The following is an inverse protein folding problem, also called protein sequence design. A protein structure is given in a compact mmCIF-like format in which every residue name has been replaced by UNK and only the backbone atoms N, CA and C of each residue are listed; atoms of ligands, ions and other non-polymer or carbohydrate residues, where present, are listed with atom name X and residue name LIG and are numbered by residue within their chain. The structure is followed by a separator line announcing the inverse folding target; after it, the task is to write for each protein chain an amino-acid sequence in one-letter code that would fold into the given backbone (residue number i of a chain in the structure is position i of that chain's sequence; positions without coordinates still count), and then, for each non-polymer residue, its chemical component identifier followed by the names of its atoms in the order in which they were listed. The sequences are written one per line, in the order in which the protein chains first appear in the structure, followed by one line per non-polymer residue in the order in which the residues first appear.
data_IF_865096116385
#
_entry.id   IF_865096116385
#
_cell.length_a   1.000
_cell.length_b   1.000
_cell.length_c   1.000
_cell.angle_alpha   90.00
_cell.angle_beta   90.00
_cell.angle_gamma   90.00
#
_symmetry.space_group_name_H-M   'P 1'
#
loop_
_entity.id
_entity.type
_entity.pdbx_description
1 polymer ?
#
# COMPACT_ATOMS: atom_id res chain seq x y z
N UNK A 1 31.42 16.41 37.83
CA UNK A 1 32.38 16.46 38.68
C UNK A 1 33.80 15.11 38.29
N UNK A 2 34.75 15.87 38.23
CA UNK A 2 35.88 14.96 37.84
C UNK A 2 36.30 14.13 37.11
N UNK A 3 36.97 13.37 36.06
CA UNK A 3 38.51 13.87 35.89
C UNK A 3 39.19 13.27 34.75
N UNK A 4 39.34 13.80 33.84
CA UNK A 4 40.93 14.32 33.27
C UNK A 4 41.75 12.58 32.96
N UNK A 5 42.29 11.98 31.67
CA UNK A 5 43.69 12.26 31.94
C UNK A 5 43.63 11.25 29.77
N UNK A 6 44.58 11.54 29.24
CA UNK A 6 45.99 12.47 28.64
C UNK A 6 45.45 13.33 27.29
N UNK A 7 46.69 14.15 27.28
CA UNK A 7 47.65 13.98 26.91
C UNK A 7 48.39 13.55 25.50
N UNK A 8 48.90 14.30 24.73
CA UNK A 8 50.09 13.87 23.63
C UNK A 8 50.22 15.23 22.63
N UNK A 9 51.28 16.47 23.15
CA UNK A 9 51.80 17.46 22.76
C UNK A 9 52.68 16.97 20.95
N UNK A 10 52.81 16.87 19.93
CA UNK A 10 53.71 17.72 19.34
C UNK A 10 53.37 18.44 18.31
N UNK A 11 53.26 19.68 18.05
CA UNK A 11 54.39 20.35 17.17
C UNK A 11 55.24 19.96 16.32
N UNK A 12 55.34 21.05 15.04
CA UNK A 12 55.82 22.50 14.80
C UNK A 12 55.83 22.59 13.51
N UNK A 13 56.13 23.61 13.13
CA UNK A 13 56.78 24.45 11.37
C UNK A 13 55.99 24.43 9.93
N UNK A 14 55.55 25.27 9.73
CA UNK A 14 56.64 27.01 9.34
C UNK A 14 55.73 27.86 8.54
N UNK A 15 56.02 28.87 8.58
CA UNK A 15 55.39 30.36 8.14
C UNK A 15 55.82 29.71 6.31
N UNK A 16 55.61 31.33 5.64
CA UNK A 16 56.51 32.33 4.42
C UNK A 16 55.75 31.34 3.12
N UNK A 17 54.74 32.54 2.52
CA UNK A 17 55.54 34.02 1.49
C UNK A 17 55.93 33.69 0.68
N UNK A 18 55.17 33.57 -0.65
CA UNK A 18 55.73 34.51 -2.09
C UNK A 18 54.59 35.41 -2.88
N UNK A 19 54.69 36.70 -2.50
CA UNK A 19 54.01 37.79 -3.45
C UNK A 19 54.75 37.98 -4.69
N UNK A 20 54.34 37.56 -5.96
CA UNK A 20 54.90 38.07 -7.24
C UNK A 20 53.85 39.30 -7.82
N UNK A 21 53.65 40.59 -7.73
CA UNK A 21 53.27 41.53 -8.81
C UNK A 21 54.11 41.34 -9.74
N UNK A 22 54.15 41.91 -10.44
CA UNK A 22 54.52 42.10 -12.12
C UNK A 22 53.77 42.25 -13.40
N UNK A 23 53.34 43.44 -13.74
CA UNK A 23 53.57 44.43 -15.14
C UNK A 23 52.09 44.64 -16.16
N UNK A 24 51.72 45.44 -16.42
CA UNK A 24 51.34 46.43 -17.43
C UNK A 24 52.03 46.52 -18.47
N UNK A 25 51.52 45.76 -19.61
CA UNK A 25 51.02 47.03 -20.43
C UNK A 25 50.21 46.25 -21.99
N UNK A 26 49.77 46.47 -22.63
CA UNK A 26 49.40 47.00 -24.33
C UNK A 26 48.10 47.26 -24.40
N UNK A 27 47.73 48.50 -25.10
CA UNK A 27 46.94 48.89 -25.68
C UNK A 27 46.41 48.97 -26.96
N UNK A 28 45.30 48.04 -27.46
CA UNK A 28 45.02 47.93 -28.99
C UNK A 28 43.37 47.44 -29.03
N UNK A 29 42.22 48.08 -29.60
CA UNK A 29 41.20 47.96 -30.19
C UNK A 29 39.87 48.26 -29.63
N UNK A 30 39.57 48.88 -29.69
CA UNK A 30 37.77 48.86 -30.25
C UNK A 30 37.24 47.96 -31.10
N UNK A 31 36.60 46.86 -30.14
CA UNK A 31 35.15 46.39 -30.79
C UNK A 31 34.20 46.79 -29.69
N UNK A 32 33.24 47.39 -30.03
CA UNK A 32 32.30 46.44 -28.95
C UNK A 32 31.56 45.09 -29.23
N UNK A 33 31.82 44.54 -28.04
CA UNK A 33 31.04 43.64 -28.12
C UNK A 33 29.49 43.64 -27.58
N UNK A 34 28.87 43.49 -28.18
CA UNK A 34 27.45 43.47 -28.58
C UNK A 34 26.89 42.64 -27.16
N UNK A 35 26.90 43.58 -26.44
CA UNK A 35 26.29 42.84 -25.00
C UNK A 35 24.09 43.09 -25.04
N UNK A 36 24.14 42.47 -26.36
CA UNK A 36 23.03 41.95 -26.37
C UNK A 36 22.60 40.82 -25.68
N UNK A 37 21.57 41.01 -24.44
CA UNK A 37 20.96 40.10 -23.78
C UNK A 37 20.69 38.90 -24.65
N UNK A 38 22.03 38.39 -24.70
CA UNK A 38 21.12 36.84 -25.02
C UNK A 38 20.19 36.17 -24.39
N UNK A 39 19.14 36.08 -24.99
CA UNK A 39 17.75 35.43 -24.15
C UNK A 39 18.15 33.93 -24.67
N UNK A 40 18.85 33.25 -23.86
CA UNK A 40 18.78 31.50 -23.83
C UNK A 40 17.68 31.10 -23.17
N UNK A 41 16.53 30.86 -24.27
CA UNK A 41 15.39 30.45 -23.59
C UNK A 41 15.94 29.17 -22.61
N UNK A 42 15.55 29.37 -21.30
CA UNK A 42 15.59 28.15 -20.42
C UNK A 42 14.55 26.96 -21.06
N UNK A 43 14.91 26.59 -22.03
CA UNK A 43 14.55 24.96 -22.00
C UNK A 43 15.00 24.21 -20.47
N UNK A 44 13.44 24.40 -20.32
CA UNK A 44 13.31 23.37 -18.97
C UNK A 44 13.13 22.03 -19.56
N UNK A 45 14.35 21.11 -18.99
CA UNK A 45 14.50 19.75 -19.05
C UNK A 45 13.02 19.70 -18.21
N UNK A 46 12.30 18.45 -19.13
CA UNK A 46 11.33 17.97 -18.72
C UNK A 46 12.17 16.69 -17.89
N UNK A 47 12.22 16.69 -16.30
CA UNK A 47 12.35 15.96 -15.76
C UNK A 47 11.74 14.90 -16.08
N UNK A 48 12.25 13.66 -16.65
CA UNK A 48 11.34 12.12 -16.84
C UNK A 48 11.24 12.40 -15.53
N UNK A 49 10.17 12.51 -14.73
CA UNK A 49 9.80 11.87 -13.33
C UNK A 49 8.73 11.22 -13.63
N UNK A 50 8.84 9.99 -14.40
CA UNK A 50 7.31 9.48 -14.50
C UNK A 50 7.38 8.11 -14.61
N UNK A 51 6.21 7.40 -14.64
CA UNK A 51 6.08 5.84 -14.78
C UNK A 51 6.48 5.56 -16.35
N UNK A 52 6.66 4.69 -17.25
CA UNK A 52 7.50 4.31 -18.38
C UNK A 52 6.22 5.15 -19.49
N UNK A 53 6.45 6.21 -20.03
CA UNK A 53 5.89 6.59 -21.00
C UNK A 53 4.26 6.94 -20.95
N UNK A 54 3.52 7.36 -21.93
CA UNK A 54 2.39 8.45 -21.66
C UNK A 54 1.18 7.50 -20.71
N UNK A 55 0.43 8.14 -19.92
CA UNK A 55 -0.70 8.34 -19.40
C UNK A 55 -2.03 7.06 -19.98
N UNK A 56 -2.06 5.95 -20.04
CA UNK A 56 -3.27 5.68 -20.52
C UNK A 56 -4.77 6.35 -20.79
N UNK A 57 -5.50 6.06 -21.56
CA UNK A 57 -6.41 7.02 -21.80
C UNK A 57 -7.35 5.66 -21.59
N UNK A 58 -8.64 6.28 -20.68
CA UNK A 58 -9.80 5.03 -21.25
C UNK A 58 -9.73 4.60 -19.49
N UNK A 59 -10.96 3.82 -19.12
CA UNK A 59 -11.30 2.95 -18.28
C UNK A 59 -10.32 2.09 -18.60
N UNK A 60 -9.83 1.10 -17.20
CA UNK A 60 -8.84 -0.14 -17.26
C UNK A 60 -10.07 -1.30 -16.60
N UNK A 61 -10.44 -2.11 -17.69
CA UNK A 61 -11.35 -2.94 -18.02
C UNK A 61 -10.23 -4.19 -18.76
N UNK A 62 -9.57 -4.66 -17.56
CA UNK A 62 -9.04 -6.27 -17.95
C UNK A 62 -9.50 -7.05 -16.97
N UNK A 63 -10.61 -7.91 -17.39
CA UNK A 63 -10.59 -8.93 -16.01
C UNK A 63 -9.48 -10.00 -15.43
N UNK A 64 -8.49 -9.92 -16.24
CA UNK A 64 -7.66 -10.52 -15.06
C UNK A 64 -6.93 -9.95 -14.14
N UNK A 65 -6.90 -8.31 -14.25
CA UNK A 65 -6.76 -7.46 -13.20
C UNK A 65 -8.29 -7.18 -12.53
N UNK A 66 -9.48 -8.02 -12.57
CA UNK A 66 -10.47 -7.25 -11.56
C UNK A 66 -10.41 -7.87 -10.07
N UNK A 67 -10.92 -7.03 -9.58
CA UNK A 67 -11.14 -7.47 -7.91
C UNK A 67 -11.64 -8.83 -7.73
N UNK A 68 -12.13 -9.36 -8.38
CA UNK A 68 -12.62 -10.64 -7.92
C UNK A 68 -10.99 -11.52 -8.49
N UNK A 69 -10.54 -11.23 -9.37
CA UNK A 69 -9.72 -12.23 -10.08
C UNK A 69 -7.98 -12.01 -9.16
N UNK A 70 -7.72 -10.58 -8.24
CA UNK A 70 -7.12 -10.74 -7.46
C UNK A 70 -7.12 -10.89 -6.38
N UNK A 71 -8.12 -11.50 -5.52
CA UNK A 71 -8.82 -11.89 -4.14
C UNK A 71 -8.01 -13.28 -3.80
N UNK A 72 -7.88 -14.17 -5.19
CA UNK A 72 -7.40 -15.17 -4.96
C UNK A 72 -5.62 -15.44 -6.19
N UNK A 73 -5.02 -14.18 -6.29
CA UNK A 73 -3.94 -13.57 -6.90
C UNK A 73 -3.04 -14.14 -5.58
N UNK A 74 -2.03 -14.87 -5.73
CA UNK A 74 -0.75 -15.13 -4.79
C UNK A 74 -0.06 -14.00 -4.74
N UNK A 75 0.25 -13.28 -4.36
CA UNK A 75 1.29 -11.73 -4.23
C UNK A 75 2.76 -12.35 -4.23
N UNK A 76 2.85 -13.64 -3.38
CA UNK A 76 4.03 -14.01 -3.38
C UNK A 76 4.50 -14.87 -4.79
N UNK A 77 3.87 -15.87 -5.09
CA UNK A 77 3.75 -16.13 -6.30
C UNK A 77 4.22 -15.23 -7.43
N UNK A 78 3.60 -13.79 -7.12
CA UNK A 78 3.48 -12.31 -8.42
C UNK A 78 5.34 -11.54 -8.20
N UNK A 79 5.32 -12.10 -6.85
CA UNK A 79 7.19 -11.09 -6.25
C UNK A 79 7.56 -12.30 -6.09
N UNK A 80 8.52 -12.93 -7.02
CA UNK A 80 9.29 -14.65 -7.09
C UNK A 80 10.73 -14.28 -7.36
N UNK A 81 11.31 -15.81 -7.39
CA UNK A 81 12.69 -15.20 -8.16
C UNK A 81 12.41 -15.20 -9.78
N UNK A 82 11.13 -15.34 -10.07
CA UNK A 82 11.12 -15.13 -11.53
C UNK A 82 11.01 -13.20 -12.27
N UNK A 83 9.97 -13.19 -11.13
CA UNK A 83 10.04 -11.21 -11.33
C UNK A 83 11.52 -10.58 -10.99
N UNK A 84 12.06 -11.46 -9.35
CA UNK A 84 13.32 -10.51 -9.27
C UNK A 84 14.64 -10.89 -9.34
N UNK A 85 14.88 -12.27 -10.38
CA UNK A 85 15.96 -13.02 -10.80
C UNK A 85 16.85 -11.75 -11.59
N UNK A 86 16.35 -10.77 -12.66
CA UNK A 86 17.35 -9.67 -13.02
C UNK A 86 18.59 -8.98 -12.03
N UNK A 87 17.82 -8.65 -11.25
CA UNK A 87 18.41 -7.64 -10.16
C UNK A 87 19.76 -7.92 -9.26
N UNK A 88 19.49 -9.66 -9.20
CA UNK A 88 20.84 -10.49 -8.78
C UNK A 88 19.94 -11.57 -7.75
N UNK A 89 20.60 -11.91 -6.95
CA UNK A 89 20.43 -13.33 -5.79
C UNK A 89 19.39 -13.06 -5.43
N UNK A 90 18.54 -14.02 -5.50
CA UNK A 90 16.61 -13.61 -4.66
C UNK A 90 16.42 -14.65 -3.70
N UNK A 91 16.62 -14.62 -2.29
CA UNK A 91 16.56 -15.10 -1.16
C UNK A 91 15.14 -16.39 -1.16
N UNK A 92 15.63 -17.14 -0.44
CA UNK A 92 14.78 -18.57 -1.01
C UNK A 92 12.74 -18.58 -0.44
N UNK A 93 13.26 -17.67 0.71
CA UNK A 93 11.94 -17.69 1.23
C UNK A 93 11.16 -15.77 1.43
N UNK A 94 10.16 -15.74 0.93
CA UNK A 94 9.27 -14.31 0.64
C UNK A 94 9.02 -14.48 2.33
N UNK A 95 8.08 -13.55 2.98
CA UNK A 95 7.72 -12.87 3.94
C UNK A 95 6.35 -12.66 3.34
N UNK A 96 5.37 -13.21 4.46
CA UNK A 96 3.68 -12.61 3.98
C UNK A 96 3.71 -12.30 5.50
N UNK A 97 2.45 -11.60 5.74
CA UNK A 97 1.59 -11.65 6.64
C UNK A 97 0.03 -11.85 6.17
N UNK A 98 -0.47 -11.02 4.74
CA UNK A 98 -1.68 -11.24 4.36
C UNK A 98 -1.66 -12.07 2.84
N UNK A 99 -2.52 -12.44 2.33
CA UNK A 99 -2.69 -13.14 1.21
C UNK A 99 -2.69 -12.51 -0.17
N UNK A 100 -2.62 -10.94 0.34
CA UNK A 100 -2.64 -9.63 -0.85
C UNK A 100 -0.85 -9.20 -0.63
N UNK A 101 -0.27 -9.52 0.51
CA UNK A 101 1.06 -8.63 0.41
C UNK A 101 2.08 -10.08 0.29
N UNK A 102 3.30 -9.61 -0.14
CA UNK A 102 4.83 -10.28 -0.06
C UNK A 102 5.65 -9.09 -0.24
N UNK A 103 6.96 -10.18 0.32
CA UNK A 103 7.90 -9.13 0.42
C UNK A 103 9.68 -10.03 0.06
N UNK A 104 10.44 -9.69 -0.39
CA UNK A 104 11.42 -10.37 -1.11
C UNK A 104 12.81 -9.63 -0.62
N UNK A 105 14.00 -10.35 -0.10
CA UNK A 105 15.21 -9.64 -0.37
C UNK A 105 16.13 -10.03 -1.59
N UNK A 106 16.35 -9.31 -2.77
CA UNK A 106 17.31 -9.92 -3.64
C UNK A 106 18.82 -9.14 -2.53
N UNK A 107 19.74 -9.69 -3.40
CA UNK A 107 21.39 -9.34 -3.37
C UNK A 107 21.74 -8.91 -4.82
N UNK A 108 22.41 -7.80 -4.94
CA UNK A 108 22.75 -7.45 -6.65
C UNK A 108 24.42 -7.96 -6.61
N UNK A 109 24.69 -7.62 -7.77
CA UNK A 109 26.16 -8.47 -8.20
C UNK A 109 26.60 -7.66 -7.37
N UNK A 110 26.42 -6.98 -6.77
CA UNK A 110 27.38 -5.64 -6.01
C UNK A 110 27.44 -6.17 -4.42
N UNK A 111 26.62 -7.07 -4.11
CA UNK A 111 26.64 -7.43 -2.61
C UNK A 111 25.57 -6.21 -1.72
N UNK A 112 24.66 -5.56 -2.47
CA UNK A 112 23.85 -5.14 -1.70
C UNK A 112 22.37 -5.80 -2.20
N UNK A 113 21.83 -5.04 -0.68
CA UNK A 113 20.00 -5.56 -0.71
C UNK A 113 19.38 -5.04 -1.25
N UNK A 114 18.33 -5.29 -2.23
CA UNK A 114 17.81 -4.74 -2.99
C UNK A 114 15.91 -5.60 -2.24
N UNK A 115 15.32 -4.64 -1.51
CA UNK A 115 14.07 -5.40 -0.49
C UNK A 115 13.21 -4.66 -1.29
N UNK A 116 12.25 -5.72 -1.74
CA UNK A 116 10.96 -5.42 -2.65
C UNK A 116 9.75 -6.02 -1.59
N UNK A 117 8.79 -5.13 -1.63
CA UNK A 117 7.51 -5.65 -1.48
C UNK A 117 6.84 -5.33 -2.60
N UNK A 118 5.29 -6.19 -2.57
CA UNK A 118 4.43 -5.83 -3.62
C UNK A 118 2.88 -5.86 -2.41
N UNK A 119 2.15 -4.86 -2.15
CA UNK A 119 0.77 -5.20 -2.20
C UNK A 119 -0.73 -4.80 -3.29
N UNK A 120 -1.24 -6.16 -3.52
CA UNK A 120 -2.33 -6.34 -4.11
C UNK A 120 -3.72 -5.35 -4.18
N UNK A 121 -4.34 -5.29 -4.72
CA UNK A 121 -5.94 -4.17 -4.70
C UNK A 121 -5.79 -3.00 -3.45
N UNK A 122 -4.86 -2.47 -3.42
CA UNK A 122 -4.98 -1.35 -2.50
C UNK A 122 -6.09 -0.53 -3.08
N UNK A 123 -7.15 0.58 -2.03
CA UNK A 123 -7.35 1.54 -2.45
C UNK A 123 -6.28 2.74 -3.30
N UNK A 124 -6.67 3.59 -4.21
CA UNK A 124 -5.85 4.42 -5.26
C UNK A 124 -6.76 5.62 -5.68
N UNK A 125 -6.92 5.78 -4.33
CA UNK A 125 -8.24 7.08 -4.74
C UNK A 125 -7.39 8.21 -5.67
N UNK A 126 -7.91 8.83 -6.50
CA UNK A 126 -7.33 9.57 -7.25
C UNK A 126 -6.12 9.49 -7.80
N UNK A 127 -5.83 8.27 -7.96
CA UNK A 127 -4.63 7.54 -8.53
C UNK A 127 -4.50 7.89 -10.06
N UNK A 128 -5.23 8.11 -10.84
CA UNK A 128 -5.31 8.57 -11.64
C UNK A 128 -4.96 10.35 -12.84
N UNK A 129 -5.59 11.07 -11.59
CA UNK A 129 -4.88 12.55 -11.54
C UNK A 129 -3.74 12.73 -11.40
N UNK A 130 -2.52 11.94 -10.43
CA UNK A 130 -1.36 11.94 -10.36
C UNK A 130 -0.75 11.07 -11.04
N UNK A 131 -1.44 10.25 -11.62
CA UNK A 131 -0.26 9.05 -12.49
C UNK A 131 0.38 10.27 -13.94
N UNK A 132 1.94 9.71 -13.62
CA UNK A 132 2.64 10.54 -14.43
C UNK A 132 3.09 9.54 -15.26
N UNK A 133 2.76 8.28 -15.92
CA UNK A 133 2.84 7.71 -16.91
C UNK A 133 2.23 6.46 -17.21
N UNK A 134 2.44 5.43 -17.62
CA UNK A 134 1.71 3.74 -18.01
C UNK A 134 2.89 2.84 -17.67
N UNK A 135 2.24 1.27 -16.84
CA UNK A 135 3.29 0.51 -17.25
C UNK A 135 1.82 -0.92 -17.58
N UNK A 136 2.46 -1.43 -18.67
CA UNK A 136 1.74 -2.41 -19.12
C UNK A 136 0.42 -2.15 -19.87
N UNK A 137 0.16 -0.52 -20.11
CA UNK A 137 -0.80 -0.59 -20.22
C UNK A 137 -2.39 0.70 -19.28
N UNK A 138 -1.49 -0.21 -17.79
CA UNK A 138 -1.81 0.57 -16.98
C UNK A 138 -1.38 2.10 -16.36
N UNK A 139 -2.59 2.98 -16.24
CA UNK A 139 -2.12 4.16 -15.32
C UNK A 139 -1.04 4.26 -14.40
N UNK A 140 0.16 4.44 -14.14
CA UNK A 140 1.15 4.43 -13.22
C UNK A 140 1.60 5.93 -12.56
N UNK A 141 1.87 5.53 -11.34
CA UNK A 141 2.31 6.80 -10.69
C UNK A 141 3.56 6.28 -9.87
N UNK A 142 4.58 6.75 -9.60
CA UNK A 142 5.49 6.80 -9.11
C UNK A 142 6.25 7.51 -8.50
N UNK A 143 6.33 7.36 -7.15
CA UNK A 143 6.53 8.14 -5.88
C UNK A 143 8.34 7.95 -5.06
N UNK A 144 8.82 8.89 -5.10
CA UNK A 144 10.23 8.53 -4.88
C UNK A 144 9.72 9.25 -2.84
N UNK A 145 10.21 8.48 -1.67
CA UNK A 145 10.06 8.31 -0.69
C UNK A 145 11.56 9.27 0.10
N UNK A 146 13.17 8.74 -0.84
CA UNK A 146 14.32 9.35 -0.19
C UNK A 146 14.97 8.51 -1.30
N UNK A 147 16.25 8.97 -1.16
CA UNK A 147 16.88 8.89 -2.38
C UNK A 147 17.29 7.01 -2.66
N UNK A 148 16.77 5.93 -2.15
CA UNK A 148 17.08 4.66 -1.85
C UNK A 148 15.83 4.06 -1.74
N UNK A 149 14.36 4.88 -1.49
CA UNK A 149 13.07 4.32 -1.40
C UNK A 149 11.82 4.71 -2.55
N UNK A 150 11.47 3.76 -3.52
CA UNK A 150 10.47 4.25 -4.49
C UNK A 150 9.77 3.60 -4.38
N UNK A 151 8.21 4.09 -4.46
CA UNK A 151 6.89 3.54 -4.91
C UNK A 151 6.35 3.38 -6.16
N UNK A 152 6.17 2.32 -6.63
CA UNK A 152 5.60 2.36 -8.21
C UNK A 152 3.67 1.94 -7.79
N UNK A 153 3.12 2.52 -8.37
CA UNK A 153 1.61 2.00 -7.85
C UNK A 153 1.49 2.24 -9.60
N UNK A 154 0.23 0.92 -10.17
CA UNK A 154 -0.61 0.97 -11.07
C UNK A 154 -2.01 1.52 -10.97
N UNK A 155 -2.70 1.53 -11.36
CA UNK A 155 -4.00 1.67 -11.21
C UNK A 155 -4.73 0.25 -12.12
N UNK A 156 -5.63 -0.54 -11.60
CA UNK A 156 -6.17 -1.91 -11.89
C UNK A 156 -7.86 -1.83 -12.23
N UNK A 157 -8.35 -0.68 -11.32
CA UNK A 157 -9.69 -0.59 -11.50
C UNK A 157 -10.09 0.95 -11.29
N UNK A 158 -11.05 1.65 -12.31
CA UNK A 158 -11.57 3.18 -12.16
C UNK A 158 -12.62 2.96 -11.03
N UNK A 159 -13.45 1.57 -10.78
CA UNK A 159 -14.37 1.87 -9.95
C UNK A 159 -14.87 0.46 -9.15
N UNK A 160 -14.35 0.23 -8.06
CA UNK A 160 -13.86 1.29 -7.21
C UNK A 160 -12.28 1.38 -7.88
N UNK A 161 -11.92 2.67 -7.22
CA UNK A 161 -10.50 3.17 -7.33
C UNK A 161 -9.32 2.10 -6.82
N UNK A 162 -8.68 0.89 -7.33
CA UNK A 162 -8.20 -0.08 -6.80
C UNK A 162 -6.74 -0.10 -7.44
N UNK A 163 -5.62 -0.69 -7.16
CA UNK A 163 -4.69 -1.19 -7.97
C UNK A 163 -3.61 -1.66 -6.96
N UNK A 164 -2.28 -1.82 -7.61
CA UNK A 164 -1.16 -2.27 -6.40
C UNK A 164 -0.24 -1.77 -6.43
N UNK A 165 0.59 -1.53 -5.82
CA UNK A 165 1.64 -1.04 -4.87
C UNK A 165 3.19 -2.07 -5.05
N UNK A 166 4.00 -1.74 -5.54
CA UNK A 166 5.63 -2.11 -5.61
C UNK A 166 6.18 -1.02 -4.70
N UNK A 167 6.92 -1.60 -3.50
CA UNK A 167 7.74 -0.99 -2.97
C UNK A 167 9.50 -1.25 -2.60
N UNK A 168 10.00 -0.30 -3.17
CA UNK A 168 11.46 -0.86 -3.52
C UNK A 168 12.25 0.06 -2.64
N UNK A 169 13.22 -1.11 -1.57
CA UNK A 169 14.80 -0.07 -1.39
C UNK A 169 15.69 -0.72 -1.45
N UNK A 170 16.44 0.30 -2.25
CA UNK A 170 18.13 -0.15 -3.00
C UNK A 170 18.46 0.97 -2.54
N UNK A 171 19.68 0.32 -1.60
CA UNK A 171 21.07 1.79 -1.03
C UNK A 171 21.98 1.36 -2.54
N UNK A 172 22.17 0.23 -3.28
CA UNK A 172 23.28 0.29 -4.44
C UNK A 172 22.78 1.12 -5.35
N UNK A 173 21.49 1.36 -5.92
CA UNK A 173 21.21 1.54 -7.34
C UNK A 173 19.59 2.34 -7.42
N UNK A 174 19.06 2.21 -8.61
CA UNK A 174 17.94 3.32 -8.65
C UNK A 174 16.73 2.26 -8.45
N UNK A 175 16.42 2.61 -7.03
CA UNK A 175 14.62 1.58 -6.36
C UNK A 175 13.63 2.05 -7.58
N UNK A 176 13.31 3.31 -8.21
CA UNK A 176 12.34 3.53 -9.07
C UNK A 176 11.94 2.44 -10.48
N UNK A 177 13.51 2.80 -10.95
CA UNK A 177 13.69 1.72 -12.12
C UNK A 177 13.95 0.27 -11.75
N UNK A 178 14.03 -0.29 -10.67
CA UNK A 178 14.35 -1.40 -10.08
C UNK A 178 12.30 -1.76 -9.89
N UNK A 179 11.74 -1.00 -9.08
CA UNK A 179 10.41 -0.91 -8.84
C UNK A 179 9.45 -1.05 -10.12
N UNK A 180 9.60 -0.22 -11.22
CA UNK A 180 9.08 -0.19 -12.56
C UNK A 180 8.98 -1.35 -13.44
N UNK A 181 10.34 -1.87 -13.12
CA UNK A 181 10.65 -3.44 -14.01
C UNK A 181 9.75 -4.58 -13.03
N UNK A 182 9.85 -4.14 -12.18
CA UNK A 182 9.04 -5.39 -11.32
C UNK A 182 7.69 -5.33 -11.72
N UNK A 183 7.26 -4.22 -11.35
CA UNK A 183 6.02 -4.20 -11.59
C UNK A 183 5.24 -5.02 -13.13
N UNK A 184 5.94 -3.97 -13.97
CA UNK A 184 6.00 -4.47 -15.62
C UNK A 184 5.81 -5.74 -15.75
N UNK A 185 6.88 -6.45 -15.13
CA UNK A 185 6.92 -7.81 -14.72
C UNK A 185 5.48 -8.44 -14.17
N UNK A 186 5.21 -8.06 -13.05
CA UNK A 186 4.06 -8.40 -12.39
C UNK A 186 2.82 -8.87 -13.26
N UNK A 187 2.56 -7.47 -13.61
CA UNK A 187 1.11 -7.11 -14.86
C UNK A 187 1.11 -7.98 -15.75
N UNK A 188 2.06 -8.49 -16.69
CA UNK A 188 2.25 -9.30 -17.22
C UNK A 188 1.78 -11.08 -16.98
N UNK A 189 2.54 -10.88 -15.91
CA UNK A 189 1.95 -12.03 -15.49
C UNK A 189 0.61 -12.49 -14.88
N UNK A 190 -0.01 -11.29 -14.43
CA UNK A 190 -0.81 -11.42 -14.01
C UNK A 190 -2.08 -11.35 -15.31
N UNK A 191 -1.69 -10.87 -16.52
CA UNK A 191 -2.16 -11.11 -17.95
C UNK A 191 -2.25 -12.35 -18.58
N UNK A 192 -1.34 -12.64 -18.13
CA UNK A 192 -1.15 -13.90 -19.20
C UNK A 192 -1.32 -15.85 -18.13
N UNK A 193 -0.74 -15.65 -17.20
CA UNK A 193 -0.80 -16.74 -16.37
C UNK A 193 -0.65 -16.40 -14.83
N UNK A 194 -1.65 -16.01 -14.10
CA UNK A 194 -1.47 -15.44 -12.65
C UNK A 194 -1.41 -16.73 -11.55
N UNK A 195 -0.59 -16.52 -11.36
CA UNK A 195 0.16 -17.85 -9.83
C UNK A 195 -1.42 -17.21 -8.88
N UNK A 196 -1.99 -18.33 -8.35
CA UNK A 196 -3.32 -18.07 -7.80
C UNK A 196 -3.17 -19.10 -6.75
N UNK A 197 -3.16 -18.90 -5.35
CA UNK A 197 -3.79 -19.08 -4.05
C UNK A 197 -4.83 -20.28 -4.16
N UNK A 198 -4.72 -21.32 -3.67
CA UNK A 198 -5.24 -22.75 -2.92
C UNK A 198 -6.41 -22.40 -2.01
N UNK A 199 -7.92 -21.90 -2.62
CA UNK A 199 -9.38 -21.53 -1.84
C UNK A 199 -9.33 -23.04 -1.36
N UNK A 200 -9.27 -22.97 -0.06
CA UNK A 200 -9.67 -24.36 0.42
C UNK A 200 -11.95 -24.21 0.76
N UNK A 201 -12.36 -25.05 0.82
CA UNK A 201 -13.71 -25.10 0.90
C UNK A 201 -14.10 -23.99 2.03
N UNK A 202 -14.96 -23.67 2.33
CA UNK A 202 -15.11 -22.68 3.13
C UNK A 202 -14.85 -21.27 3.52
N UNK A 203 -13.82 -21.09 2.84
CA UNK A 203 -12.80 -19.99 2.88
C UNK A 203 -13.34 -18.86 2.40
N UNK A 204 -12.54 -17.43 3.17
CA UNK A 204 -12.52 -16.17 2.73
C UNK A 204 -12.11 -15.14 1.64
N UNK A 205 -11.32 -16.04 1.01
CA UNK A 205 -10.31 -15.67 -0.02
C UNK A 205 -11.03 -15.25 -1.06
N UNK A 206 -11.86 -15.67 -2.04
CA UNK A 206 -13.02 -15.74 -3.19
C UNK A 206 -14.03 -14.58 -2.70
N UNK A 207 -14.59 -14.62 -1.46
CA UNK A 207 -15.41 -14.05 -0.99
C UNK A 207 -15.53 -12.46 -1.17
N UNK A 208 -16.77 -11.95 -1.46
CA UNK A 208 -16.73 -10.53 -1.94
C UNK A 208 -17.38 -9.69 -0.43
N UNK A 209 -16.64 -9.21 0.46
CA UNK A 209 -17.64 -8.50 1.62
C UNK A 209 -18.24 -7.65 1.41
N UNK A 210 -18.49 -7.06 0.15
CA UNK A 210 -19.47 -5.68 -0.10
C UNK A 210 -21.36 -6.85 -0.06
N UNK A 211 -20.91 -7.86 -0.65
CA UNK A 211 -21.99 -9.20 -0.56
C UNK A 211 -22.63 -9.22 0.43
N UNK A 212 -21.56 -9.32 1.06
CA UNK A 212 -22.48 -9.98 2.97
C UNK A 212 -22.96 -9.14 3.40
N UNK A 213 -22.97 -7.67 2.66
CA UNK A 213 -24.02 -6.95 3.90
C UNK A 213 -25.07 -6.96 2.83
N UNK A 214 -26.43 -6.68 3.68
CA UNK A 214 -27.64 -6.80 2.67
C UNK A 214 -28.25 -5.24 3.10
N UNK A 215 -28.66 -4.94 1.26
CA UNK A 215 -29.36 -3.82 1.67
C UNK A 215 -30.11 -3.67 2.66
N UNK A 216 -31.18 -4.02 2.96
CA UNK A 216 -31.84 -4.04 4.43
C UNK A 216 -30.96 -3.40 5.35
N UNK A 217 -30.38 -4.36 5.73
CA UNK A 217 -29.04 -4.34 6.76
C UNK A 217 -28.73 -3.00 6.96
N UNK A 218 -28.32 -1.91 5.68
CA UNK A 218 -27.41 -0.97 5.33
C UNK A 218 -28.63 0.37 5.52
N UNK A 219 -30.04 0.33 5.15
CA UNK A 219 -31.48 1.31 5.03
C UNK A 219 -31.48 1.24 6.96
N UNK A 220 -31.58 -0.09 7.74
CA UNK A 220 -31.44 -0.17 8.70
C UNK A 220 -31.14 0.49 9.86
N UNK A 221 -29.93 0.23 9.98
CA UNK A 221 -28.36 0.77 10.71
C UNK A 221 -27.98 1.91 10.17
N UNK A 222 -27.69 2.30 8.92
CA UNK A 222 -26.94 3.33 8.48
C UNK A 222 -27.72 4.52 7.62
N UNK A 223 -29.02 4.22 7.12
CA UNK A 223 -29.65 4.86 6.00
C UNK A 223 -29.74 4.74 5.18
N UNK A 224 -30.79 5.51 4.60
CA UNK A 224 -31.17 5.39 3.04
C UNK A 224 -29.69 6.06 2.20
N UNK A 225 -28.82 6.79 2.79
CA UNK A 225 -27.56 7.86 1.53
C UNK A 225 -26.59 7.37 2.03
N UNK A 226 -26.17 6.11 2.09
CA UNK A 226 -24.99 5.32 2.02
C UNK A 226 -24.72 4.17 1.07
N UNK A 227 -23.44 4.38 0.62
CA UNK A 227 -22.74 3.36 -0.31
C UNK A 227 -22.01 2.25 0.37
N UNK A 228 -21.98 1.25 -0.46
CA UNK A 228 -20.60 0.28 -0.08
C UNK A 228 -19.45 0.60 -1.06
N UNK A 229 -18.82 0.40 -0.78
CA UNK A 229 -17.43 0.60 -1.44
C UNK A 229 -16.11 -0.36 -0.61
N UNK A 230 -15.80 -1.61 -1.72
CA UNK A 230 -14.39 -1.99 -1.72
C UNK A 230 -13.84 -1.25 -1.18
N UNK A 231 -12.66 -1.23 -0.03
CA UNK A 231 -11.75 -0.52 0.00
C UNK A 231 -10.24 -1.55 0.13
N UNK A 232 -10.49 -2.89 0.24
CA UNK A 232 -9.36 -3.42 0.02
C UNK A 232 -10.17 -4.75 -0.73
N UNK A 233 -9.34 -5.83 -1.35
CA UNK A 233 -9.80 -7.08 -1.68
C UNK A 233 -10.65 -7.81 -0.75
N UNK A 234 -10.60 -8.06 0.26
CA UNK A 234 -11.34 -8.95 1.50
C UNK A 234 -12.46 -7.54 2.55
N UNK A 235 -12.25 -6.17 1.41
CA UNK A 235 -13.08 -4.83 2.77
C UNK A 235 -13.88 -4.52 1.78
N UNK A 236 -15.00 -4.21 2.70
CA UNK A 236 -16.55 -3.36 1.76
C UNK A 236 -16.31 -2.24 3.68
N UNK A 237 -16.39 -1.05 2.88
CA UNK A 237 -16.64 -0.02 3.41
C UNK A 237 -17.87 0.12 3.38
N UNK A 238 -19.08 0.84 4.36
CA UNK A 238 -20.09 1.88 4.29
C UNK A 238 -20.09 3.11 4.24
N UNK A 239 -20.41 3.50 3.07
CA UNK A 239 -19.96 5.42 3.54
C UNK A 239 -21.01 6.06 3.21
N UNK A 240 -21.14 7.43 3.97
CA UNK A 240 -22.30 8.38 3.86
C UNK A 240 -21.96 9.66 4.67
N UNK A 241 -23.04 10.32 4.92
CA UNK A 241 -23.47 11.22 5.90
C UNK A 241 -23.96 10.96 7.38
N UNK A 242 -24.26 9.84 7.56
CA UNK A 242 -24.66 9.02 8.69
C UNK A 242 -23.97 8.34 9.42
N UNK A 243 -23.99 7.17 10.19
CA UNK A 243 -23.18 6.21 10.69
C UNK A 243 -22.39 5.91 9.13
N UNK A 244 -21.20 5.53 9.87
CA UNK A 244 -20.03 4.90 9.23
C UNK A 244 -19.48 3.11 9.61
N UNK A 245 -18.72 2.50 8.96
CA UNK A 245 -18.88 1.52 9.26
C UNK A 245 -17.36 -0.27 8.00
N UNK A 246 -18.52 -0.79 8.09
CA UNK A 246 -18.13 -1.74 7.20
C UNK A 246 -17.80 -3.18 7.85
N UNK A 247 -17.49 -4.31 6.53
CA UNK A 247 -16.93 -5.46 7.09
C UNK A 247 -15.66 -6.01 6.73
N UNK A 248 -14.52 -6.42 7.30
CA UNK A 248 -13.00 -6.44 6.86
C UNK A 248 -12.74 -8.53 6.99
N UNK A 249 -12.77 -8.77 6.51
CA UNK A 249 -11.49 -10.82 6.38
C UNK A 249 -10.51 -10.26 6.65
N UNK A 250 -9.61 -10.88 7.39
CA UNK A 250 -8.53 -10.42 7.66
C UNK A 250 -8.17 -11.87 8.04
N UNK A 251 -6.51 -12.10 7.62
CA UNK A 251 -5.99 -13.39 7.78
C UNK A 251 -4.68 -13.06 8.96
N UNK A 252 -4.70 -14.00 9.76
CA UNK A 252 -3.88 -14.14 10.75
C UNK A 252 -3.98 -14.19 12.38
N UNK A 253 -4.25 -13.49 12.89
CA UNK A 253 -3.70 -14.01 14.37
C UNK A 253 -5.98 -13.84 14.99
N UNK A 254 -5.92 -14.91 15.62
CA UNK A 254 -7.66 -14.66 16.22
C UNK A 254 -7.64 -12.99 17.16
N UNK A 255 -9.01 -13.18 17.31
CA UNK A 255 -9.35 -11.87 18.25
C UNK A 255 -9.07 -11.45 19.49
N UNK A 256 -8.08 -10.96 20.18
CA UNK A 256 -7.99 -11.25 21.32
C UNK A 256 -8.52 -10.68 22.28
N UNK A 257 -8.32 -11.00 23.43
CA UNK A 257 -9.57 -10.42 24.71
C UNK A 257 -8.85 -9.55 25.29
N UNK A 258 -9.60 -8.47 25.18
CA UNK A 258 -9.66 -7.36 26.14
C UNK A 258 -10.48 -6.94 26.93
N UNK A 259 -9.65 -6.09 28.29
CA UNK A 259 -10.58 -5.70 29.12
C UNK A 259 -11.93 -5.25 28.98
N UNK A 260 -12.32 -4.88 27.86
CA UNK A 260 -13.40 -4.05 27.09
C UNK A 260 -14.13 -4.50 26.08
N UNK A 261 -14.22 -6.12 26.13
CA UNK A 261 -14.51 -7.44 25.34
C UNK A 261 -16.03 -7.56 26.09
N UNK A 262 -16.60 -8.05 25.10
CA UNK A 262 -17.60 -8.61 25.76
C UNK A 262 -17.92 -9.86 24.49
N UNK A 263 -18.46 -11.13 25.40
CA UNK A 263 -18.73 -12.53 24.43
C UNK A 263 -20.16 -12.40 23.91
N UNK A 264 -20.30 -12.24 22.43
CA UNK A 264 -21.68 -12.32 21.88
C UNK A 264 -21.71 -13.28 20.81
N UNK A 265 -23.38 -14.21 20.98
CA UNK A 265 -23.78 -15.33 19.98
C UNK A 265 -24.25 -14.71 18.85
N UNK A 266 -23.61 -14.87 17.78
CA UNK A 266 -23.84 -14.18 16.14
C UNK A 266 -25.24 -15.15 15.67
N UNK A 267 -25.05 -16.63 15.53
CA UNK A 267 -25.75 -17.55 15.35
C UNK A 267 -25.32 -19.30 15.72
N UNK A 268 -25.84 -19.94 16.31
CA UNK A 268 -25.84 -21.73 16.70
C UNK A 268 -24.53 -21.04 17.56
N UNK A 269 -23.47 -21.83 17.02
CA UNK A 269 -21.97 -22.09 17.92
C UNK A 269 -20.76 -20.86 17.42
N UNK A 270 -21.32 -19.86 16.59
CA UNK A 270 -20.41 -19.02 16.23
C UNK A 270 -20.51 -17.79 17.44
N UNK A 271 -19.70 -17.58 17.98
CA UNK A 271 -19.41 -16.64 19.01
C UNK A 271 -18.14 -15.66 18.75
N UNK A 272 -18.98 -14.30 18.86
CA UNK A 272 -17.81 -13.25 18.48
C UNK A 272 -17.29 -12.36 19.75
N UNK A 273 -16.58 -11.58 19.83
CA UNK A 273 -16.22 -10.30 20.75
C UNK A 273 -15.99 -9.35 20.16
N UNK A 274 -17.64 -8.35 21.00
CA UNK A 274 -17.74 -6.99 20.38
C UNK A 274 -16.72 -6.23 22.09
N UNK A 275 -16.53 -5.56 21.16
CA UNK A 275 -15.56 -4.41 21.59
C UNK A 275 -15.87 -3.22 21.27
N UNK A 276 -16.31 -1.98 22.06
CA UNK A 276 -15.89 -0.76 22.41
C UNK A 276 -14.91 0.07 21.71
N UNK A 277 -14.99 1.18 21.13
CA UNK A 277 -13.78 2.08 20.71
C UNK A 277 -13.85 3.14 21.24
N UNK A 278 -13.47 3.77 22.32
CA UNK A 278 -13.42 5.34 22.93
C UNK A 278 -14.51 5.56 23.55
N UNK A 279 -14.46 6.24 25.15
CA UNK A 279 -15.24 6.78 25.72
C UNK A 279 -16.37 7.90 24.97
N UNK A 280 -15.84 8.40 24.33
CA UNK A 280 -16.66 9.75 23.68
C UNK A 280 -17.52 9.80 22.18
N UNK A 281 -16.89 8.27 21.37
CA UNK A 281 -17.67 7.87 20.01
C UNK A 281 -17.67 6.96 20.32
N UNK A 282 -19.04 6.46 19.32
CA UNK A 282 -20.74 5.81 19.37
C UNK A 282 -19.90 4.49 18.49
N UNK A 283 -18.37 4.09 18.74
CA UNK A 283 -17.93 3.05 17.78
C UNK A 283 -17.80 1.61 18.45
N UNK A 284 -18.57 0.37 17.74
CA UNK A 284 -18.05 -0.77 18.00
C UNK A 284 -17.89 -1.65 17.04
N UNK A 285 -16.97 -2.49 17.45
CA UNK A 285 -16.21 -3.53 16.51
C UNK A 285 -16.76 -5.17 17.31
N UNK A 286 -17.08 -6.02 16.02
CA UNK A 286 -17.66 -7.10 16.02
C UNK A 286 -16.39 -8.25 15.96
N UNK A 287 -15.31 -9.02 16.21
CA UNK A 287 -14.56 -9.81 15.50
C UNK A 287 -15.01 -11.06 16.05
N UNK A 288 -14.95 -12.47 15.21
CA UNK A 288 -14.59 -13.51 15.38
C UNK A 288 -13.78 -14.35 14.08
N UNK A 289 -13.31 -15.86 14.67
CA UNK A 289 -12.73 -16.59 14.18
C UNK A 289 -13.80 -17.33 12.78
N UNK A 290 -13.75 -16.81 11.61
CA UNK A 290 -13.98 -17.72 10.96
C UNK A 290 -14.11 -19.53 10.69
N UNK A 291 -12.54 -19.07 10.16
CA UNK A 291 -11.94 -20.31 9.94
C UNK A 291 -10.98 -20.77 10.28
N UNK A 292 -10.25 -21.84 11.07
CA UNK A 292 -8.38 -22.05 11.61
C UNK A 292 -8.01 -22.46 9.79
N UNK A 293 -6.91 -21.91 9.81
CA UNK A 293 -6.17 -22.17 8.91
C UNK A 293 -4.91 -23.34 9.22
N UNK A 294 -4.24 -22.47 10.34
CA UNK A 294 -2.98 -23.62 10.91
C UNK A 294 -3.29 -22.87 12.30
N UNK A 295 -1.75 -23.45 13.24
CA UNK A 295 -2.18 -22.87 14.69
C UNK A 295 -2.19 -21.44 15.07
N UNK A 296 -1.47 -20.82 14.50
CA UNK A 296 -1.34 -19.38 14.51
C UNK A 296 -1.98 -18.14 13.43
N UNK A 297 -2.67 -18.95 12.22
CA UNK A 297 -3.50 -18.28 11.49
C UNK A 297 -4.72 -18.80 11.19
N UNK A 298 -5.52 -18.15 11.07
CA UNK A 298 -6.98 -17.66 11.35
C UNK A 298 -7.78 -16.67 10.12
N UNK A 299 -9.02 -17.43 9.64
CA UNK A 299 -9.54 -16.19 8.68
C UNK A 299 -10.42 -15.73 10.07
N UNK A 300 -10.29 -14.16 10.19
CA UNK A 300 -11.05 -13.81 11.10
C UNK A 300 -12.12 -12.84 10.27
N UNK A 301 -13.26 -12.51 10.47
CA UNK A 301 -14.21 -11.18 10.60
C UNK A 301 -14.13 -10.27 10.91
N UNK A 302 -13.75 -9.15 10.31
CA UNK A 302 -14.10 -8.20 11.47
C UNK A 302 -15.35 -7.17 10.85
N UNK A 303 -16.46 -6.70 11.48
CA UNK A 303 -17.45 -5.72 11.30
C UNK A 303 -17.56 -4.39 12.62
N UNK A 304 -17.57 -3.40 11.82
CA UNK A 304 -17.69 -2.22 12.51
C UNK A 304 -18.67 -1.47 12.05
N UNK A 305 -18.97 -0.67 13.53
CA UNK A 305 -19.89 0.45 13.23
C UNK A 305 -19.21 1.59 13.85
N UNK A 306 -20.02 2.85 13.35
CA UNK A 306 -19.12 4.07 14.19
C UNK A 306 -20.58 5.26 13.55
N UNK A 307 -20.57 6.03 14.38
CA UNK A 307 -21.18 7.01 14.61
C UNK A 307 -20.44 7.98 15.23
N UNK A 308 -19.96 9.17 14.55
CA UNK A 308 -19.40 10.23 15.01
C UNK A 308 -19.83 11.44 15.30
N UNK A 309 -20.90 11.39 15.36
CA UNK A 309 -22.20 12.94 15.33
C UNK A 309 -23.42 12.40 16.26
N UNK A 310 -24.55 12.77 17.18
CA UNK A 310 -25.10 12.77 17.71
C UNK A 310 -25.27 12.17 19.18
N UNK A 311 -26.32 11.90 19.53
CA UNK A 311 -26.46 11.15 21.16
C UNK A 311 -26.45 10.31 21.32
N UNK A 312 -26.15 9.44 20.29
CA UNK A 312 -25.65 8.07 19.91
C UNK A 312 -24.65 7.28 21.12
N UNK A 313 -24.67 5.87 21.72
CA UNK A 313 -23.77 5.81 22.91
C UNK A 313 -23.34 4.54 22.53
N UNK A 314 -22.28 3.99 23.36
CA UNK A 314 -21.48 2.82 23.28
C UNK A 314 -22.43 1.82 23.03
N UNK A 315 -23.85 1.75 24.00
CA UNK A 315 -24.14 0.64 24.44
C UNK A 315 -24.92 -0.06 22.91
N UNK A 316 -25.59 1.47 22.07
CA UNK A 316 -26.33 1.05 21.17
C UNK A 316 -25.85 1.07 19.53
N UNK A 317 -24.27 1.51 19.41
CA UNK A 317 -23.43 0.98 18.68
C UNK A 317 -22.83 -0.02 18.71
N UNK A 318 -22.83 -0.73 19.99
CA UNK A 318 -22.32 -2.27 19.81
C UNK A 318 -23.45 -2.97 19.29
N UNK A 319 -24.68 -2.67 19.81
CA UNK A 319 -25.83 -3.45 19.83
C UNK A 319 -27.05 -3.37 17.87
N UNK A 320 -25.93 -1.77 17.14
CA UNK A 320 -26.01 -2.06 15.66
C UNK A 320 -24.47 -3.15 15.59
N UNK A 321 -23.51 -3.26 15.59
CA UNK A 321 -22.70 -3.69 14.93
C UNK A 321 -22.78 -5.62 14.86
N UNK A 322 -23.53 -5.98 16.41
CA UNK A 322 -23.79 -7.03 16.57
C UNK A 322 -24.98 -7.41 15.76
N UNK A 323 -25.73 -6.66 15.27
CA UNK A 323 -26.85 -6.93 14.34
C UNK A 323 -26.34 -6.94 12.82
N UNK A 324 -25.39 -6.39 12.42
CA UNK A 324 -25.12 -6.36 11.26
C UNK A 324 -24.34 -7.63 11.24
N UNK A 325 -23.49 -8.01 12.07
CA UNK A 325 -22.25 -9.23 12.24
C UNK A 325 -23.44 -10.27 12.24
N UNK A 326 -24.75 -10.43 12.70
CA UNK A 326 -25.43 -11.73 12.73
C UNK A 326 -26.00 -11.88 11.28
N UNK A 327 -25.83 -10.64 10.34
CA UNK A 327 -26.22 -10.96 8.27
C UNK A 327 -25.09 -11.15 7.93
N UNK A 328 -24.11 -11.11 8.00
CA UNK A 328 -22.64 -11.16 7.38
C UNK A 328 -22.25 -12.76 7.67
N UNK A 329 -22.51 -13.50 9.32
CA UNK A 329 -22.29 -14.88 9.56
C UNK A 329 -23.16 -15.13 8.94
N UNK A 330 -24.56 -15.12 8.25
CA UNK A 330 -25.40 -16.16 8.05
C UNK A 330 -25.17 -16.16 6.31
N UNK A 331 -24.60 -15.26 5.85
CA UNK A 331 -24.12 -15.20 4.11
C UNK A 331 -22.49 -15.69 3.65
N UNK A 332 -21.38 -15.98 4.90
CA UNK A 332 -20.42 -16.58 5.02
C UNK A 332 -20.64 -18.06 4.44
N UNK A 333 -19.56 -18.49 3.73
CA UNK A 333 -19.57 -20.02 3.36
C UNK A 333 -18.95 -20.83 4.84
N UNK A 334 -19.69 -22.49 4.43
CA UNK A 334 -19.63 -22.58 6.04
C UNK A 334 -18.31 -23.32 5.80
N UNK A 335 -17.61 -23.29 6.65
CA UNK A 335 -15.66 -23.43 6.90
C UNK A 335 -15.92 -25.52 7.02
#
# INVERSE_FOLDING_TARGET
MLSSHRRGLLATRTLLWVVCLGVLAATAGCSGVDLKKQYYPRETVKVESGAAGPVPAGPVDEPALSVAALRVADACGLLDRETLKEFGKVADKPYTHEPDRCGMTVEDPGGKDIRASLKIGESMNNMRDRATGGIEGLPAEETRHDEKTCFVKVLTSDEPAMGMAVQVAYEGGDACATGRKAMSTIVKRLKEDPPKLTVAKGSLLDVDACETISEKVIRNHYGDDVRLLPFDLHGCLISGRGPSGGVQFRFGYPPTEEKNSRSVTLSGDVTAKSKFRGADQAQCEVEWVHRKIDDDNFEVVKVEYARYSGDEDATSACKKAVAVAKVVVGKLPKP
#
